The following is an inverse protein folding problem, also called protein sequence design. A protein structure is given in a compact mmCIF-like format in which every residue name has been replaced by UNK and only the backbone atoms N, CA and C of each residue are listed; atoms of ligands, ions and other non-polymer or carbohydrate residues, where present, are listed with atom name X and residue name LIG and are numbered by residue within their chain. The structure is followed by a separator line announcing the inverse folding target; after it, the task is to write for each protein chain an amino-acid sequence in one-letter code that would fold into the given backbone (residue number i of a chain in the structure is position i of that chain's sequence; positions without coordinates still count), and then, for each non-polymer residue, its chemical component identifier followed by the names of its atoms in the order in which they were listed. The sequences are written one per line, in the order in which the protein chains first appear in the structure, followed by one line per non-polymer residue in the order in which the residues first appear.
data_IF_568357443241
#
_entry.id   IF_568357443241
#
_cell.length_a   1.000
_cell.length_b   1.000
_cell.length_c   1.000
_cell.angle_alpha   90.00
_cell.angle_beta   90.00
_cell.angle_gamma   90.00
#
_symmetry.space_group_name_H-M   'P 1'
#
loop_
_entity.id
_entity.type
_entity.pdbx_description
1 polymer ?
#
# COMPACT_ATOMS: atom_id res chain seq x y z
N UNK A 1 6.86 7.76 -3.87
CA UNK A 1 6.55 7.27 -2.65
C UNK A 1 6.02 5.63 -2.10
N UNK A 2 6.62 5.10 -1.03
CA UNK A 2 6.09 3.59 -1.04
C UNK A 2 4.82 3.94 0.04
N UNK A 3 3.93 2.84 -0.26
CA UNK A 3 2.87 2.35 0.16
C UNK A 3 2.54 0.70 0.66
N UNK A 4 2.01 0.65 1.88
CA UNK A 4 1.87 -0.13 2.66
C UNK A 4 0.15 -1.20 2.42
N UNK A 5 -0.11 -2.08 2.29
CA UNK A 5 -1.25 -2.73 2.23
C UNK A 5 -1.16 -4.18 2.79
N UNK A 6 -1.93 -4.92 3.63
CA UNK A 6 -2.20 -6.29 4.07
C UNK A 6 -2.84 -7.10 2.42
N UNK A 7 -1.81 -8.37 2.56
CA UNK A 7 -1.72 -9.29 1.34
C UNK A 7 -3.07 -10.18 1.23
N UNK A 8 -3.34 -10.72 0.36
CA UNK A 8 -4.60 -11.39 0.08
C UNK A 8 -5.97 -10.16 -0.87
N UNK A 9 -5.72 -10.00 -2.26
CA UNK A 9 -6.33 -9.48 -3.07
C UNK A 9 -7.70 -9.09 -2.77
N UNK A 10 -8.04 -7.93 -2.26
CA UNK A 10 -9.72 -7.84 -1.83
C UNK A 10 -9.64 -6.66 -3.00
N UNK A 11 -11.32 -6.66 -3.97
CA UNK A 11 -11.01 -6.04 -5.04
C UNK A 11 -10.72 -3.99 -4.50
N UNK A 12 -10.40 -3.47 -3.22
CA UNK A 12 -10.05 -2.37 -2.65
C UNK A 12 -8.39 -2.72 -2.71
N UNK A 13 -7.91 -3.71 -2.53
CA UNK A 13 -6.62 -3.90 -2.59
C UNK A 13 -5.82 -3.69 -4.01
N UNK A 14 -6.62 -3.73 -4.98
CA UNK A 14 -6.50 -3.59 -6.75
C UNK A 14 -6.72 -2.13 -7.16
N UNK A 15 -8.15 -1.68 -6.90
CA UNK A 15 -8.59 -0.65 -7.22
C UNK A 15 -7.47 0.68 -6.83
N UNK A 16 -7.33 0.41 -5.35
CA UNK A 16 -6.73 1.52 -4.17
C UNK A 16 -5.02 1.95 -4.91
N UNK A 17 -3.94 0.88 -5.23
CA UNK A 17 -3.15 1.26 -6.20
C UNK A 17 -3.09 2.03 -7.75
N UNK A 18 -3.88 1.06 -8.43
CA UNK A 18 -4.72 2.43 -9.34
C UNK A 18 -5.21 4.14 -9.52
N UNK A 19 -5.72 4.06 -8.64
CA UNK A 19 -6.12 5.12 -8.32
C UNK A 19 -4.74 6.54 -7.93
N UNK A 20 -4.06 5.34 -6.48
CA UNK A 20 -2.81 6.32 -6.88
C UNK A 20 -1.70 6.90 -7.21
N UNK A 21 -1.53 5.28 -8.52
CA UNK A 21 -0.62 5.90 -9.25
C UNK A 21 -1.50 6.84 -10.45
N UNK A 22 -2.55 6.71 -10.67
CA UNK A 22 -3.02 7.62 -11.68
C UNK A 22 -3.49 9.01 -11.43
N UNK A 23 -3.57 9.33 -9.72
CA UNK A 23 -4.28 10.68 -9.48
C UNK A 23 -3.17 10.79 -8.60
N UNK A 24 -2.54 10.61 -7.73
CA UNK A 24 -1.58 10.91 -6.27
C UNK A 24 -0.44 10.76 -6.62
N UNK A 25 0.66 9.67 -7.65
CA UNK A 25 1.76 9.45 -7.36
C UNK A 25 2.13 8.19 -8.47
N UNK A 26 2.41 8.78 -9.74
CA UNK A 26 2.52 7.60 -10.63
C UNK A 26 3.55 7.06 -10.44
N UNK A 27 4.34 7.33 -9.74
CA UNK A 27 5.35 6.60 -9.11
C UNK A 27 6.02 5.58 -8.06
N UNK A 28 4.78 5.94 -7.28
CA UNK A 28 3.82 4.79 -6.63
C UNK A 28 4.53 3.16 -6.65
N UNK A 29 5.13 3.17 -5.46
CA UNK A 29 5.72 1.71 -5.06
C UNK A 29 4.91 0.62 -3.68
N UNK A 30 4.54 -0.19 -4.30
CA UNK A 30 3.35 -1.07 -3.39
C UNK A 30 3.95 -2.53 -3.10
N UNK A 31 3.88 -2.70 -1.65
CA UNK A 31 4.44 -3.69 -0.78
C UNK A 31 3.15 -3.98 -0.22
N UNK A 32 3.05 -5.88 -0.20
CA UNK A 32 1.92 -6.16 0.30
C UNK A 32 2.89 -7.27 1.26
N UNK A 33 1.84 -7.17 2.67
CA UNK A 33 2.85 -8.24 3.56
C UNK A 33 1.20 -8.68 4.84
N UNK A 34 1.90 -9.45 5.73
CA UNK A 34 1.28 -9.66 6.71
C UNK A 34 0.02 -8.66 7.21
N UNK A 35 -1.14 -8.96 7.51
CA UNK A 35 -2.16 -8.22 8.61
C UNK A 35 -1.50 -7.24 9.27
N UNK A 36 -1.16 -8.40 10.27
CA UNK A 36 -0.47 -7.89 11.56
C UNK A 36 0.54 -6.99 11.39
N UNK A 37 1.17 -6.89 10.01
CA UNK A 37 2.71 -6.14 9.64
C UNK A 37 2.45 -4.87 9.41
N UNK A 38 1.37 -4.67 8.79
CA UNK A 38 1.45 -3.43 7.93
C UNK A 38 1.47 -1.79 8.85
N UNK A 39 1.20 -2.04 10.03
CA UNK A 39 2.06 -0.73 10.64
C UNK A 39 3.10 -0.50 10.66
N UNK A 40 3.49 -1.30 10.80
CA UNK A 40 5.50 -1.60 11.75
C UNK A 40 6.12 -1.52 10.12
N UNK A 41 5.79 -2.15 9.28
CA UNK A 41 6.45 -2.42 7.97
C UNK A 41 6.25 -0.41 7.38
N UNK A 42 4.90 -0.07 7.21
CA UNK A 42 4.73 0.90 7.08
C UNK A 42 5.67 2.53 7.79
N UNK A 43 5.94 2.27 9.01
CA UNK A 43 6.50 2.61 10.11
C UNK A 43 8.11 2.27 9.64
N UNK A 44 8.70 0.92 9.47
CA UNK A 44 9.99 1.15 9.01
C UNK A 44 10.71 1.93 7.78
N UNK A 45 9.54 1.62 6.90
CA UNK A 45 9.77 2.15 5.36
C UNK A 45 10.09 3.68 5.66
N UNK A 46 8.99 4.33 6.50
CA UNK A 46 8.29 5.71 6.45
C UNK A 46 7.30 5.51 5.48
N UNK A 47 6.49 4.28 4.96
CA UNK A 47 5.54 4.47 3.52
C UNK A 47 3.83 4.70 4.22
N UNK A 48 3.68 5.32 3.47
CA UNK A 48 1.78 5.22 4.10
C UNK A 48 1.27 3.99 3.77
N UNK A 49 0.71 3.42 5.08
CA UNK A 49 -0.72 2.56 4.86
C UNK A 49 -1.83 3.29 4.22
N UNK A 50 -3.02 2.08 3.13
CA UNK A 50 -3.68 2.36 2.68
C UNK A 50 -4.82 1.45 2.56
N UNK A 51 -4.82 0.30 4.13
CA UNK A 51 -5.98 -0.82 4.55
C UNK A 51 -6.66 -0.47 5.02
#
# INVERSE_FOLDING_TARGET
MQWVTREHGNIDRVACPWLIKRFIDQDAQFIFVGRDEVLDVAKKLGAKSFD
#
